data_IF_982750233575
#
_entry.id   IF_982750233575
#
_cell.length_a   1.000
_cell.length_b   1.000
_cell.length_c   1.000
_cell.angle_alpha   90.00
_cell.angle_beta   90.00
_cell.angle_gamma   90.00
#
_symmetry.space_group_name_H-M   'P 1'
#
loop_
_entity.id
_entity.type
_entity.pdbx_description
1 polymer ?
#
# COMPACT_ATOMS: atom_id res chain seq x y z
N UNK A 1 41.20 20.97 25.27
CA UNK A 1 39.79 20.07 24.05
C UNK A 1 39.22 19.13 25.04
N UNK A 2 38.22 18.67 25.32
CA UNK A 2 37.70 17.56 26.16
C UNK A 2 38.04 16.40 25.50
N UNK A 3 38.24 15.53 26.38
CA UNK A 3 38.78 14.32 26.62
C UNK A 3 37.50 13.38 26.63
N UNK A 4 37.17 12.92 25.06
CA UNK A 4 35.62 12.67 24.60
C UNK A 4 34.95 12.62 23.72
N UNK A 5 34.82 14.16 23.11
CA UNK A 5 34.27 14.16 21.52
C UNK A 5 34.40 13.17 20.75
N UNK A 6 33.50 12.29 20.60
CA UNK A 6 33.62 11.63 19.07
C UNK A 6 33.67 12.37 18.02
N UNK A 7 34.95 12.16 17.09
CA UNK A 7 34.94 12.90 15.68
C UNK A 7 33.66 12.37 14.94
N UNK A 8 32.71 13.47 14.62
CA UNK A 8 31.76 13.61 13.64
C UNK A 8 32.10 13.01 12.77
N UNK A 9 32.64 11.89 11.70
CA UNK A 9 33.42 11.86 10.71
C UNK A 9 32.75 12.72 9.84
N UNK A 10 33.51 13.38 8.83
CA UNK A 10 32.88 14.25 7.71
C UNK A 10 31.98 13.77 6.95
N UNK A 11 30.41 13.98 6.76
CA UNK A 11 29.82 13.44 5.77
C UNK A 11 30.72 13.74 4.50
N UNK A 12 30.70 12.25 3.81
CA UNK A 12 31.32 12.19 2.16
C UNK A 12 30.75 12.87 1.59
N UNK A 13 31.69 13.55 1.07
CA UNK A 13 31.51 14.82 -0.04
C UNK A 13 30.70 14.57 -0.81
N UNK A 14 30.37 13.29 -1.67
CA UNK A 14 29.87 13.23 -2.75
C UNK A 14 28.23 13.53 -2.32
N UNK A 15 27.70 12.33 -1.01
CA UNK A 15 26.55 12.67 -0.23
C UNK A 15 26.17 14.45 -0.16
N UNK A 16 26.58 14.98 0.09
CA UNK A 16 26.13 16.56 0.55
C UNK A 16 26.19 17.09 -0.94
N UNK A 17 26.97 17.18 -2.21
CA UNK A 17 26.59 16.77 -3.21
C UNK A 17 25.29 16.87 -4.11
N UNK A 18 24.94 15.37 -3.69
CA UNK A 18 23.97 14.35 -3.55
C UNK A 18 22.55 15.37 -3.22
N UNK A 19 22.98 15.69 -1.83
CA UNK A 19 21.88 16.03 -0.87
C UNK A 19 21.53 17.71 -1.61
N UNK A 20 22.48 18.59 -2.06
CA UNK A 20 22.24 19.96 -2.30
C UNK A 20 21.22 19.86 -4.06
N UNK A 21 21.89 18.76 -4.30
CA UNK A 21 21.62 18.89 -5.97
C UNK A 21 20.02 18.62 -6.01
N UNK A 22 19.59 17.51 -4.80
CA UNK A 22 17.79 17.30 -4.45
C UNK A 22 17.05 18.47 -4.17
N UNK A 23 17.91 19.22 -2.62
CA UNK A 23 16.85 20.35 -2.44
C UNK A 23 17.02 21.26 -3.71
N UNK A 24 18.24 21.62 -4.56
CA UNK A 24 17.39 22.25 -5.42
C UNK A 24 16.77 21.76 -6.54
N UNK A 25 16.88 21.03 -6.76
CA UNK A 25 15.99 19.78 -7.76
C UNK A 25 14.34 20.11 -7.50
N UNK A 26 14.19 20.24 -6.16
CA UNK A 26 12.87 20.47 -5.62
C UNK A 26 12.84 22.19 -5.76
N UNK A 27 13.48 22.88 -5.19
CA UNK A 27 13.06 24.31 -5.35
C UNK A 27 12.03 25.15 -6.20
N UNK A 28 11.03 25.46 -5.73
CA UNK A 28 9.52 25.94 -6.75
C UNK A 28 10.42 27.27 -7.06
N UNK A 29 10.23 27.23 -8.13
CA UNK A 29 10.52 28.70 -9.72
C UNK A 29 9.01 28.96 -9.94
N UNK A 30 8.85 30.01 -10.07
CA UNK A 30 7.81 30.99 -11.01
C UNK A 30 8.00 31.30 -12.42
N UNK A 31 7.89 30.52 -13.34
CA UNK A 31 8.35 30.76 -15.07
C UNK A 31 6.78 31.10 -15.61
N UNK A 32 6.96 32.35 -16.51
CA UNK A 32 5.92 32.80 -17.66
C UNK A 32 5.65 31.77 -18.66
N UNK A 33 4.36 31.16 -18.73
CA UNK A 33 4.50 30.16 -19.85
C UNK A 33 3.11 31.09 -20.63
N UNK A 34 2.63 31.53 -22.11
CA UNK A 34 1.71 31.93 -22.73
C UNK A 34 1.01 33.24 -21.96
N UNK A 35 1.71 33.71 -20.95
CA UNK A 35 1.82 35.32 -20.25
C UNK A 35 0.72 34.86 -19.19
N UNK A 36 1.03 33.58 -18.72
CA UNK A 36 0.36 32.77 -17.32
C UNK A 36 1.58 32.80 -16.71
N UNK A 37 1.33 33.23 -15.16
CA UNK A 37 2.62 32.44 -13.98
C UNK A 37 2.34 31.24 -13.82
N UNK A 38 3.21 30.07 -14.02
CA UNK A 38 3.36 28.56 -13.70
C UNK A 38 4.42 29.02 -12.32
N UNK A 39 3.77 28.00 -11.39
CA UNK A 39 4.71 28.04 -10.53
C UNK A 39 4.99 26.23 -10.57
N UNK A 40 6.56 25.87 -10.58
CA UNK A 40 6.91 24.03 -10.60
C UNK A 40 8.32 24.45 -10.05
N UNK A 41 8.53 22.83 -9.85
CA UNK A 41 9.99 22.48 -9.04
C UNK A 41 10.96 22.76 -10.10
N UNK A 42 12.32 23.23 -9.74
CA UNK A 42 13.17 23.20 -10.62
C UNK A 42 13.72 22.39 -11.41
N UNK A 43 13.40 21.17 -11.10
CA UNK A 43 14.03 19.98 -11.80
C UNK A 43 12.82 19.60 -12.90
N UNK A 44 11.72 20.36 -12.81
CA UNK A 44 10.39 20.16 -14.05
C UNK A 44 10.61 21.29 -14.90
N UNK A 45 11.08 22.35 -14.43
CA UNK A 45 11.37 23.50 -15.29
C UNK A 45 12.91 23.33 -16.20
N UNK A 46 13.57 22.33 -15.95
CA UNK A 46 14.39 21.66 -16.68
C UNK A 46 14.25 21.35 -17.84
N UNK A 47 13.71 19.95 -17.08
CA UNK A 47 13.10 19.26 -18.08
C UNK A 47 12.09 19.76 -18.71
N UNK A 48 11.24 20.63 -19.06
CA UNK A 48 10.17 21.18 -20.17
C UNK A 48 10.88 22.00 -20.79
N UNK A 49 11.92 22.81 -20.40
CA UNK A 49 12.70 23.51 -20.85
C UNK A 49 13.64 22.87 -22.20
N UNK A 50 13.91 21.56 -21.86
CA UNK A 50 15.20 20.83 -22.33
C UNK A 50 14.01 20.20 -23.45
N UNK A 51 12.92 19.86 -23.27
CA UNK A 51 11.55 19.71 -24.48
C UNK A 51 11.29 20.13 -24.98
N UNK A 52 10.99 21.54 -24.67
CA UNK A 52 10.86 22.28 -25.99
C UNK A 52 12.05 23.17 -26.74
N UNK A 53 13.05 23.53 -26.31
CA UNK A 53 14.37 23.04 -27.07
C UNK A 53 14.58 22.21 -27.82
N UNK A 54 14.24 21.04 -27.75
CA UNK A 54 14.47 19.28 -28.71
C UNK A 54 13.39 19.62 -29.88
N UNK A 55 11.79 19.72 -29.04
CA UNK A 55 10.64 20.38 -30.12
C UNK A 55 11.08 21.91 -31.44
N UNK A 56 11.84 22.51 -30.73
CA UNK A 56 12.56 23.94 -31.63
C UNK A 56 13.79 23.69 -32.63
N UNK A 57 13.89 21.99 -32.82
CA UNK A 57 14.82 21.51 -33.19
C UNK A 57 16.53 21.75 -32.43
N UNK A 58 16.49 21.92 -31.99
CA UNK A 58 17.71 21.58 -31.04
C UNK A 58 18.66 20.69 -30.98
N UNK A 59 19.38 20.13 -32.11
CA UNK A 59 19.99 18.39 -31.67
C UNK A 59 20.58 18.25 -30.44
N UNK A 60 21.07 19.04 -29.89
CA UNK A 60 22.19 18.78 -28.22
C UNK A 60 20.87 18.63 -27.63
N UNK A 61 19.51 19.69 -27.52
CA UNK A 61 18.48 19.52 -26.71
C UNK A 61 17.58 18.16 -27.05
N UNK A 62 17.64 17.69 -28.04
CA UNK A 62 16.66 16.48 -28.58
C UNK A 62 17.78 15.24 -28.14
N UNK A 63 19.26 15.18 -27.92
CA UNK A 63 20.32 13.80 -27.64
C UNK A 63 19.83 13.88 -25.73
N UNK A 64 19.42 15.17 -25.05
CA UNK A 64 19.36 15.21 -24.01
C UNK A 64 18.13 14.77 -23.32
N UNK A 65 17.48 14.83 -24.32
CA UNK A 65 15.94 14.38 -23.80
C UNK A 65 15.43 12.87 -24.20
N UNK A 66 16.27 12.69 -25.39
CA UNK A 66 15.72 11.32 -25.65
C UNK A 66 16.69 10.37 -24.74
N UNK A 67 17.70 10.47 -24.38
CA UNK A 67 18.65 9.88 -23.83
C UNK A 67 18.12 9.99 -21.85
N UNK A 68 17.60 11.16 -21.52
CA UNK A 68 16.80 11.03 -20.53
C UNK A 68 15.34 10.37 -20.05
N UNK A 69 14.58 10.44 -21.40
CA UNK A 69 13.52 9.28 -21.46
C UNK A 69 13.80 7.91 -21.67
N UNK A 70 14.73 7.50 -21.95
CA UNK A 70 15.42 5.92 -21.94
C UNK A 70 15.44 5.56 -20.69
N UNK A 71 16.40 6.81 -20.51
CA UNK A 71 16.61 6.16 -18.35
C UNK A 71 15.91 6.23 -17.52
N UNK A 72 14.63 7.09 -17.50
CA UNK A 72 13.46 6.66 -17.41
C UNK A 72 12.59 6.04 -17.61
N UNK A 73 11.98 5.35 -18.39
CA UNK A 73 11.92 4.26 -19.06
C UNK A 73 12.39 2.85 -18.57
N UNK A 74 13.44 2.52 -18.76
CA UNK A 74 13.94 1.89 -18.11
C UNK A 74 14.27 1.56 -16.75
N UNK A 75 14.38 2.48 -16.20
CA UNK A 75 14.37 2.75 -14.27
C UNK A 75 12.77 2.25 -14.17
N UNK A 76 11.62 2.36 -15.21
CA UNK A 76 10.35 2.33 -14.91
C UNK A 76 10.32 0.74 -15.17
N UNK A 77 10.65 0.13 -15.74
CA UNK A 77 10.80 -1.28 -16.04
C UNK A 77 11.46 -1.96 -15.27
N UNK A 78 12.65 -1.83 -14.58
CA UNK A 78 13.66 -2.38 -13.83
C UNK A 78 12.72 -2.57 -12.56
N UNK A 79 12.70 -1.00 -12.23
CA UNK A 79 11.31 -1.58 -11.09
C UNK A 79 9.80 -2.51 -10.75
N UNK A 80 9.39 -2.35 -12.48
CA UNK A 80 8.17 -3.24 -12.40
C UNK A 80 8.71 -4.47 -12.27
N UNK A 81 10.02 -5.11 -12.98
CA UNK A 81 10.53 -6.39 -13.39
C UNK A 81 10.76 -6.68 -12.01
N UNK A 82 11.51 -5.78 -10.74
CA UNK A 82 11.50 -6.07 -9.42
C UNK A 82 10.76 -6.28 -8.50
N UNK A 83 9.57 -5.32 -8.86
CA UNK A 83 8.22 -5.60 -7.90
C UNK A 83 7.63 -6.82 -8.14
N UNK A 84 7.57 -7.03 -9.47
CA UNK A 84 7.15 -8.55 -9.96
C UNK A 84 7.64 -10.21 -9.18
N UNK A 85 8.91 -9.95 -9.38
CA UNK A 85 9.99 -11.05 -9.12
C UNK A 85 9.57 -10.85 -7.45
N UNK A 86 9.82 -10.15 -6.91
CA UNK A 86 9.72 -10.19 -5.30
C UNK A 86 8.20 -10.57 -4.64
N UNK A 87 6.89 -10.35 -5.79
CA UNK A 87 5.93 -10.99 -5.44
C UNK A 87 5.39 -11.95 -5.80
N UNK A 88 6.48 -12.83 -6.85
CA UNK A 88 6.13 -14.29 -6.80
C UNK A 88 7.12 -15.00 -6.01
N UNK A 89 8.40 -14.45 -5.85
CA UNK A 89 9.08 -14.94 -4.82
C UNK A 89 8.39 -15.22 -2.97
N UNK A 90 7.60 -14.02 -3.17
CA UNK A 90 6.87 -13.77 -1.79
C UNK A 90 5.79 -14.62 -1.61
N UNK A 91 4.87 -14.99 -2.79
CA UNK A 91 4.16 -16.26 -2.82
C UNK A 91 4.84 -17.60 -2.94
N UNK A 92 5.21 -17.44 -4.00
CA UNK A 92 5.64 -19.24 -4.00
C UNK A 92 6.44 -19.46 -2.36
N UNK A 93 7.13 -18.52 -1.53
CA UNK A 93 7.89 -18.89 -0.56
C UNK A 93 6.69 -19.30 0.42
N UNK A 94 5.89 -18.79 0.89
CA UNK A 94 4.66 -18.77 1.80
C UNK A 94 3.84 -19.83 1.01
N UNK A 95 3.31 -20.57 -0.33
CA UNK A 95 2.97 -21.41 -0.58
C UNK A 95 3.82 -22.96 -0.21
N UNK A 96 4.99 -22.72 -0.11
CA UNK A 96 6.01 -24.05 0.36
C UNK A 96 5.45 -24.05 2.30
N UNK A 97 5.78 -22.86 2.51
CA UNK A 97 5.34 -23.11 4.48
C UNK A 97 4.14 -23.61 4.96
N UNK A 98 2.96 -23.07 4.21
CA UNK A 98 1.58 -23.37 4.42
C UNK A 98 1.94 -24.90 3.66
N UNK A 99 2.12 -25.50 2.72
CA UNK A 99 2.00 -27.03 2.31
C UNK A 99 3.07 -27.86 3.51
N UNK A 100 3.65 -27.31 3.80
CA UNK A 100 4.99 -27.67 5.12
C UNK A 100 3.84 -27.89 5.96
N UNK A 101 3.36 -27.16 6.60
CA UNK A 101 2.25 -26.90 7.95
C UNK A 101 0.92 -28.18 7.36
N UNK A 102 0.51 -27.72 6.35
CA UNK A 102 -0.47 -28.98 6.38
C UNK A 102 -0.21 -30.50 6.34
N UNK A 103 1.31 -30.67 5.92
CA UNK A 103 1.79 -32.03 5.78
C UNK A 103 2.30 -32.47 7.36
N UNK A 104 2.51 -31.55 8.25
CA UNK A 104 2.83 -31.35 9.68
C UNK A 104 1.59 -31.72 10.58
N UNK A 105 0.38 -31.38 10.17
CA UNK A 105 -0.37 -31.27 10.82
C UNK A 105 -0.81 -30.24 12.07
N UNK A 106 0.24 -28.74 11.74
CA UNK A 106 0.56 -27.77 12.13
C UNK A 106 -0.61 -26.68 11.54
N UNK A 107 -0.90 -25.75 12.40
CA UNK A 107 -1.75 -24.52 11.93
C UNK A 107 -1.25 -23.73 11.11
N UNK A 108 -1.74 -23.29 10.73
CA UNK A 108 -1.31 -22.39 8.94
C UNK A 108 -0.62 -21.00 9.90
N UNK A 109 0.38 -20.17 9.97
CA UNK A 109 1.07 -19.33 10.28
C UNK A 109 -0.05 -18.04 9.55
N UNK A 110 -0.11 -16.77 10.60
CA UNK A 110 -0.93 -15.98 10.20
C UNK A 110 0.34 -14.35 9.93
N UNK A 111 -0.12 -14.14 8.51
CA UNK A 111 0.99 -13.14 7.86
C UNK A 111 0.54 -12.47 7.38
N UNK A 112 1.09 -11.58 7.58
CA UNK A 112 0.65 -9.80 7.04
C UNK A 112 1.68 -9.72 5.79
N UNK A 113 1.43 -9.18 4.54
CA UNK A 113 0.05 -8.95 3.98
C UNK A 113 0.31 -11.07 3.52
N UNK A 114 -1.52 -10.97 3.45
CA UNK A 114 -1.18 -12.76 3.32
C UNK A 114 -1.09 -12.69 2.12
N UNK A 115 -0.50 -13.54 1.18
CA UNK A 115 -0.05 -14.33 -0.28
C UNK A 115 -1.52 -13.94 -1.02
N UNK A 116 -2.73 -14.86 -0.44
CA UNK A 116 -3.54 -14.15 -1.52
C UNK A 116 -4.40 -13.01 -1.82
N UNK A 117 -3.68 -12.18 -1.08
CA UNK A 117 -4.23 -10.67 -1.00
C UNK A 117 -3.34 -10.12 -2.07
N UNK A 118 -2.39 -10.76 -2.75
CA UNK A 118 -1.36 -10.56 -3.91
C UNK A 118 -1.44 -10.66 -5.07
N UNK A 119 -2.22 -9.68 -5.91
CA UNK A 119 -2.80 -10.34 -7.18
C UNK A 119 -1.83 -10.04 -8.02
N UNK A 120 -1.29 -10.53 -8.84
CA UNK A 120 -0.43 -10.65 -10.06
C UNK A 120 -1.14 -10.46 -11.58
N UNK A 121 -1.47 -9.52 -12.03
CA UNK A 121 -2.12 -9.71 -13.54
C UNK A 121 -1.02 -10.64 -14.41
N UNK A 122 -1.32 -11.52 -15.06
CA UNK A 122 -0.48 -12.55 -16.45
C UNK A 122 -0.21 -11.96 -17.34
N UNK A 123 -1.04 -10.10 -17.83
CA UNK A 123 -0.73 -10.12 -19.14
C UNK A 123 -0.16 -9.10 -19.19
N UNK A 124 0.38 -8.30 -17.79
CA UNK A 124 0.84 -6.82 -17.96
C UNK A 124 2.14 -6.76 -17.05
N UNK A 125 1.94 -7.89 -15.38
CA UNK A 125 2.81 -8.50 -14.50
C UNK A 125 2.51 -7.21 -13.45
N UNK A 126 1.31 -6.78 -13.66
CA UNK A 126 1.04 -5.69 -12.87
C UNK A 126 0.91 -5.89 -11.15
N UNK A 127 1.26 -5.53 -9.81
CA UNK A 127 0.87 -6.40 -8.32
C UNK A 127 0.36 -5.32 -8.00
N UNK A 128 -0.74 -6.19 -7.64
CA UNK A 128 -1.84 -5.50 -6.82
C UNK A 128 -2.15 -6.10 -5.56
N UNK A 129 -2.08 -5.23 -4.57
CA UNK A 129 -2.03 -5.46 -3.19
C UNK A 129 -4.11 -5.04 -2.09
N UNK A 130 -4.37 -6.44 -1.63
CA UNK A 130 -6.05 -5.68 -1.99
C UNK A 130 -6.14 -6.20 -0.54
N UNK A 131 -5.49 -6.46 0.72
CA UNK A 131 -5.78 -6.62 2.03
C UNK A 131 -4.73 -5.62 2.97
N UNK A 132 -4.58 -5.82 4.15
CA UNK A 132 -3.72 -5.01 4.81
C UNK A 132 -2.35 -5.46 4.70
N UNK A 133 -1.57 -4.30 4.88
CA UNK A 133 0.01 -4.63 4.74
C UNK A 133 0.72 -4.75 5.83
N UNK A 134 0.07 -4.77 7.31
CA UNK A 134 0.54 -4.09 7.96
C UNK A 134 -0.11 -5.04 9.17
N UNK A 135 -0.01 -5.46 10.75
CA UNK A 135 -0.84 -6.27 11.27
C UNK A 135 -1.38 -5.22 12.08
N UNK A 136 -0.94 -3.64 12.62
CA UNK A 136 -1.99 -2.63 13.12
C UNK A 136 -3.09 -2.20 11.63
N UNK A 137 -2.98 -2.38 10.74
CA UNK A 137 -4.16 -2.33 9.36
C UNK A 137 -5.26 -3.34 9.90
N UNK A 138 -4.40 -4.41 9.63
CA UNK A 138 -5.40 -5.63 9.68
C UNK A 138 -6.44 -5.45 11.30
N UNK A 139 -5.32 -5.26 12.48
CA UNK A 139 -6.18 -5.09 13.53
C UNK A 139 -7.13 -4.54 13.57
N UNK A 140 -7.19 -2.92 13.16
CA UNK A 140 -7.91 -1.78 12.78
C UNK A 140 -9.41 -1.91 12.20
N UNK A 141 -8.56 -2.82 10.72
CA UNK A 141 -10.15 -3.76 9.61
C UNK A 141 -11.05 -4.87 10.48
N UNK A 142 -10.32 -5.35 11.56
CA UNK A 142 -11.15 -6.19 12.67
C UNK A 142 -11.74 -5.34 13.26
N UNK A 143 -11.55 -4.87 13.67
CA UNK A 143 -11.93 -3.44 14.95
C UNK A 143 -13.54 -3.06 14.20
N UNK A 144 -12.87 -2.41 13.09
CA UNK A 144 -13.93 -1.75 11.68
C UNK A 144 -14.99 -2.61 11.46
N UNK A 145 -15.02 -3.81 11.42
CA UNK A 145 -15.84 -4.67 10.79
C UNK A 145 -16.50 -5.75 11.60
N UNK A 146 -16.09 -5.63 13.00
CA UNK A 146 -17.14 -5.83 14.22
C UNK A 146 -17.88 -4.81 14.75
N UNK A 147 -17.66 -3.75 14.40
CA UNK A 147 -18.54 -2.08 14.89
C UNK A 147 -19.43 -2.62 13.95
N UNK A 148 -19.01 -2.52 12.52
CA UNK A 148 -20.01 -2.17 11.44
C UNK A 148 -21.07 -3.30 11.45
N UNK A 149 -20.95 -4.56 11.85
CA UNK A 149 -21.46 -5.74 12.38
C UNK A 149 -22.43 -5.12 13.42
N UNK A 150 -21.88 -4.57 14.55
CA UNK A 150 -22.97 -4.29 15.70
C UNK A 150 -23.95 -3.18 15.07
N UNK A 151 -23.28 -2.46 14.33
CA UNK A 151 -24.42 -0.99 13.67
C UNK A 151 -25.33 -2.08 12.58
N UNK A 152 -25.36 -2.76 12.35
CA UNK A 152 -26.41 -3.57 11.09
C UNK A 152 -27.04 -4.22 11.93
N UNK A 153 -26.97 -4.83 13.27
CA UNK A 153 -27.85 -5.47 13.73
C UNK A 153 -28.31 -4.70 14.89
N UNK A 154 -28.13 -3.79 15.75
CA UNK A 154 -29.08 -2.92 16.03
C UNK A 154 -29.42 -1.54 15.06
N UNK A 155 -29.38 -1.44 13.98
CA UNK A 155 -30.46 -0.95 12.74
C UNK A 155 -31.89 -1.92 12.84
N UNK A 156 -31.81 -3.19 12.23
CA UNK A 156 -32.24 -4.23 12.15
C UNK A 156 -33.23 -4.84 13.59
N UNK A 157 -32.79 -4.31 14.46
CA UNK A 157 -33.72 -4.74 15.66
C UNK A 157 -34.42 -2.97 16.21
N UNK A 158 -34.13 -2.20 15.15
CA UNK A 158 -34.74 -0.99 15.23
C UNK A 158 -36.23 -0.92 14.25
N UNK A 159 -35.85 -1.41 13.36
CA UNK A 159 -36.95 -1.91 12.29
C UNK A 159 -37.79 -3.01 12.64
N UNK A 160 -37.41 -3.82 13.68
CA UNK A 160 -38.18 -5.13 13.94
C UNK A 160 -39.37 -4.75 14.97
N UNK A 161 -38.56 -3.39 15.81
CA UNK A 161 -39.46 -2.55 16.99
C UNK A 161 -40.71 -1.69 16.11
N UNK A 162 -40.96 -1.38 15.15
CA UNK A 162 -41.28 -0.35 14.05
C UNK A 162 -41.98 -1.48 13.21
N UNK A 163 -42.35 -2.65 12.78
CA UNK A 163 -42.62 -3.27 12.56
C UNK A 163 -44.05 -3.34 13.37
N UNK A 164 -45.50 -3.15 12.42
CA UNK A 164 -46.88 -3.41 12.93
C UNK A 164 -46.76 -5.05 13.23
N UNK A 165 -48.08 -5.56 13.82
CA UNK A 165 -48.13 -6.60 14.51
C UNK A 165 -49.03 -7.41 13.64
N UNK A 166 -49.80 -6.82 12.54
CA UNK A 166 -50.01 -7.58 11.27
C UNK A 166 -49.04 -7.51 10.33
N UNK A 167 -47.74 -7.19 10.33
CA UNK A 167 -46.76 -7.64 9.22
C UNK A 167 -46.53 -9.02 9.85
N UNK A 168 -46.72 -10.10 10.11
CA UNK A 168 -45.85 -11.40 10.75
C UNK A 168 -44.84 -11.87 9.63
N UNK A 169 -44.96 -11.50 8.45
CA UNK A 169 -44.15 -12.34 7.54
C UNK A 169 -42.71 -10.92 6.84
N UNK A 170 -43.16 -9.80 7.48
CA UNK A 170 -41.61 -9.33 7.22
C UNK A 170 -41.15 -9.15 8.52
N UNK A 171 -42.56 -9.09 9.68
CA UNK A 171 -41.25 -9.70 10.94
C UNK A 171 -40.12 -10.66 11.30
N UNK A 172 -40.75 -11.69 10.30
CA UNK A 172 -40.25 -13.18 10.49
C UNK A 172 -38.53 -12.91 9.99
N UNK A 173 -38.95 -12.08 8.61
CA UNK A 173 -38.24 -12.25 7.72
C UNK A 173 -37.31 -11.25 8.34
N UNK A 174 -37.07 -10.08 8.87
CA UNK A 174 -35.81 -9.22 9.56
C UNK A 174 -35.57 -9.95 10.99
N UNK A 175 -36.23 -10.80 11.37
CA UNK A 175 -35.70 -11.57 12.97
C UNK A 175 -34.34 -12.55 12.44
N UNK A 176 -35.28 -13.31 11.14
CA UNK A 176 -34.00 -14.19 10.36
C UNK A 176 -32.58 -13.73 9.72
N UNK A 177 -32.68 -12.10 9.64
CA UNK A 177 -32.05 -11.49 9.10
C UNK A 177 -31.13 -11.13 10.10
N UNK A 178 -31.48 -10.75 11.75
CA UNK A 178 -31.12 -10.31 12.48
C UNK A 178 -30.53 -11.92 13.59
N UNK A 179 -30.72 -12.86 13.21
CA UNK A 179 -29.94 -13.99 13.46
C UNK A 179 -28.54 -14.24 12.44
N UNK A 180 -28.82 -13.81 11.47
CA UNK A 180 -27.38 -14.29 10.60
C UNK A 180 -26.63 -13.34 10.84
N UNK A 181 -26.52 -11.94 10.99
CA UNK A 181 -25.79 -10.72 11.14
C UNK A 181 -25.28 -11.31 12.85
N UNK A 182 -25.66 -11.89 13.30
CA UNK A 182 -25.69 -12.25 14.96
C UNK A 182 -24.40 -13.27 15.02
N UNK A 183 -24.81 -14.53 13.75
CA UNK A 183 -23.87 -15.35 13.88
C UNK A 183 -22.86 -15.14 12.91
N UNK A 184 -22.89 -13.73 12.22
CA UNK A 184 -21.71 -13.37 10.95
C UNK A 184 -20.86 -12.51 12.28
N UNK A 185 -21.12 -11.95 13.44
CA UNK A 185 -20.50 -10.82 14.14
C UNK A 185 -19.88 -12.22 15.38
N UNK A 186 -20.12 -13.17 15.85
CA UNK A 186 -19.28 -14.21 16.13
C UNK A 186 -18.24 -14.47 15.41
N UNK A 187 -18.43 -14.83 14.36
CA UNK A 187 -17.80 -15.18 13.55
C UNK A 187 -16.24 -14.35 13.34
N UNK A 188 -16.45 -12.87 12.73
CA UNK A 188 -15.71 -11.83 13.02
C UNK A 188 -14.77 -11.51 14.00
N UNK A 189 -15.84 -11.45 15.27
CA UNK A 189 -14.64 -11.54 16.11
C UNK A 189 -13.74 -13.20 16.82
N UNK A 190 -14.25 -14.53 16.24
CA UNK A 190 -13.38 -15.42 15.81
C UNK A 190 -12.01 -15.08 15.71
N UNK A 191 -12.47 -14.50 14.04
CA UNK A 191 -11.33 -14.69 13.14
C UNK A 191 -10.48 -13.59 14.12
N UNK A 192 -11.23 -12.49 14.68
CA UNK A 192 -9.73 -11.30 15.05
C UNK A 192 -9.34 -11.95 16.16
N UNK A 193 -9.54 -12.92 17.21
CA UNK A 193 -8.96 -13.62 18.32
C UNK A 193 -8.14 -14.59 17.59
N UNK A 194 -8.37 -15.50 16.62
CA UNK A 194 -7.79 -16.66 16.17
C UNK A 194 -6.16 -15.60 15.91
N UNK A 195 -6.43 -14.60 15.07
CA UNK A 195 -4.89 -13.97 14.37
C UNK A 195 -4.21 -13.30 15.20
N UNK A 196 -5.15 -12.99 16.70
CA UNK A 196 -3.82 -12.93 17.65
C UNK A 196 -2.76 -13.82 18.33
N UNK A 197 -3.21 -15.18 18.10
CA UNK A 197 -2.88 -15.88 18.89
C UNK A 197 -1.50 -16.58 17.90
N UNK A 198 -1.27 -16.27 16.73
CA UNK A 198 -0.31 -17.16 15.66
C UNK A 198 0.57 -16.03 15.33
N UNK A 199 0.40 -14.57 15.69
CA UNK A 199 1.40 -13.58 15.09
C UNK A 199 2.69 -14.33 16.07
N UNK A 200 3.73 -13.91 14.96
CA UNK A 200 5.16 -14.13 15.57
C UNK A 200 5.57 -13.08 16.44
N UNK A 201 6.19 -13.55 17.31
CA UNK A 201 6.84 -12.60 18.57
C UNK A 201 7.46 -11.79 17.81
N UNK A 202 7.86 -10.67 18.10
CA UNK A 202 8.83 -9.81 17.21
C UNK A 202 10.04 -10.27 17.27
N UNK A 203 10.68 -10.40 16.59
CA UNK A 203 12.30 -11.02 16.62
C UNK A 203 13.18 -9.91 17.76
N UNK A 204 13.47 -10.24 18.98
CA UNK A 204 14.58 -9.75 19.67
C UNK A 204 15.81 -9.09 18.37
N UNK A 205 15.55 -8.02 17.99
CA UNK A 205 16.82 -7.03 17.81
C UNK A 205 17.95 -7.39 18.93
#
# INVERSE_FOLDING_TARGET
>A
RPKGAKNKRPRDWPDRIAEMILEEAEREVSLTEDGKKVTMSMAKAVVRSTAVNAAKGSAKAQKLFLDALNQASRYKDERHTSVLQAAIDYKENWRQIFLDCKKRGEPLPDVVPHPDHIHIDPETGDVLMTGPLTYEQRDQENRERVELQKQEIRELEAILKEIGEDEEKFRAMVQRDIEQAKELLEYCKKVARQQHRYALPPKKT
#
